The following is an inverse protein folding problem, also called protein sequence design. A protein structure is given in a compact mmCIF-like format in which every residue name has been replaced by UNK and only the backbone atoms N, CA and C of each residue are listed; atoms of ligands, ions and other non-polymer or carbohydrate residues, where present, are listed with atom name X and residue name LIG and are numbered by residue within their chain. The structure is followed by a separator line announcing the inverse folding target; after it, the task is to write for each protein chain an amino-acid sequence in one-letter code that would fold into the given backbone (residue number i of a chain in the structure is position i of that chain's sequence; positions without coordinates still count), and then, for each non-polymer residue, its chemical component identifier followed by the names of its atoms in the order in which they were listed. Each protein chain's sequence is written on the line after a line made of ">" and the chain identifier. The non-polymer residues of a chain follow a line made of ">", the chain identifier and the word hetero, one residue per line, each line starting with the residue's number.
data_IF_404764474400
#
_entry.id   IF_404764474400
#
_cell.length_a   1.000
_cell.length_b   1.000
_cell.length_c   1.000
_cell.angle_alpha   90.00
_cell.angle_beta   90.00
_cell.angle_gamma   90.00
#
_symmetry.space_group_name_H-M   'P 1'
#
loop_
_entity.id
_entity.type
_entity.pdbx_description
1 polymer ?
#
# COMPACT_ATOMS: atom_id res chain seq x y z
N UNK A 1 5.10 7.80 -22.27
CA UNK A 1 5.12 8.49 -20.72
C UNK A 1 5.85 7.87 -20.13
N UNK A 2 7.24 8.66 -19.32
CA UNK A 2 7.91 7.64 -18.38
C UNK A 2 8.00 7.73 -17.21
N UNK A 3 7.62 6.32 -16.71
CA UNK A 3 7.63 6.08 -15.49
C UNK A 3 8.92 5.96 -14.71
N UNK A 4 9.00 6.53 -13.61
CA UNK A 4 9.70 6.68 -12.41
C UNK A 4 9.75 5.53 -11.47
N UNK A 5 10.64 4.16 -12.03
CA UNK A 5 10.36 3.36 -10.57
C UNK A 5 11.12 4.24 -9.58
N UNK A 6 10.89 3.73 -7.94
CA UNK A 6 11.27 4.20 -7.07
C UNK A 6 12.17 3.03 -7.07
N UNK A 7 13.83 3.45 -6.67
CA UNK A 7 14.64 2.46 -6.33
C UNK A 7 14.88 1.43 -4.79
N UNK A 8 14.91 0.67 -4.73
CA UNK A 8 15.25 -0.01 -3.55
C UNK A 8 15.77 -0.04 -2.63
N UNK A 9 15.54 -0.02 -1.16
CA UNK A 9 16.10 0.99 -0.58
C UNK A 9 15.94 2.18 -0.04
N UNK A 10 14.84 2.70 -0.77
CA UNK A 10 14.47 4.24 -0.97
C UNK A 10 12.79 3.94 0.34
N UNK A 11 13.14 5.29 1.71
CA UNK A 11 12.67 5.24 2.41
C UNK A 11 10.87 5.81 1.90
N UNK A 12 9.84 5.40 2.10
CA UNK A 12 8.86 6.08 1.92
C UNK A 12 7.60 5.76 2.99
N UNK A 13 6.64 6.70 2.02
CA UNK A 13 5.39 6.94 3.31
C UNK A 13 4.19 6.08 2.43
N UNK A 14 3.62 5.51 3.39
CA UNK A 14 2.33 4.39 2.56
C UNK A 14 1.34 5.35 3.00
N UNK A 15 0.24 6.18 2.23
CA UNK A 15 -0.73 6.89 2.80
C UNK A 15 -2.19 6.08 4.19
N UNK A 16 -2.88 6.96 4.79
CA UNK A 16 -3.53 6.06 5.24
C UNK A 16 -4.77 5.63 4.09
N UNK A 17 -5.21 4.64 4.80
CA UNK A 17 -6.59 3.90 3.41
C UNK A 17 -7.80 4.03 4.75
N UNK A 18 -8.60 4.18 3.89
CA UNK A 18 -10.18 3.64 4.39
C UNK A 18 -10.54 2.76 3.68
N UNK A 19 -11.30 1.43 4.40
CA UNK A 19 -11.23 0.47 3.13
C UNK A 19 -12.99 -0.26 3.80
N UNK A 20 -13.97 -0.68 2.88
CA UNK A 20 -15.03 -0.76 3.02
C UNK A 20 -15.02 -2.40 2.31
N UNK A 21 -15.52 -2.91 3.39
CA UNK A 21 -15.70 -4.56 3.38
C UNK A 21 -17.51 -4.87 3.62
N UNK A 22 -18.18 -4.92 2.30
CA UNK A 22 -19.79 -5.15 2.44
C UNK A 22 -19.72 -6.92 1.93
N UNK A 23 -20.59 -6.82 2.85
CA UNK A 23 -21.01 -8.40 3.05
C UNK A 23 -22.49 -8.52 3.13
N UNK A 24 -22.81 -9.33 2.16
CA UNK A 24 -24.79 -9.73 2.06
C UNK A 24 -25.15 -10.36 3.10
N UNK A 25 -25.96 -9.88 4.38
CA UNK A 25 -26.78 -10.61 5.43
C UNK A 25 -28.35 -11.31 4.60
N UNK A 26 -28.50 -12.00 5.95
CA UNK A 26 -30.27 -12.32 5.70
C UNK A 26 -30.99 -11.13 5.54
N UNK A 27 -30.93 -10.08 6.20
CA UNK A 27 -31.65 -9.02 6.10
C UNK A 27 -31.23 -7.23 5.65
N UNK A 28 -30.40 -7.81 4.34
CA UNK A 28 -30.13 -6.43 3.77
C UNK A 28 -27.87 -6.59 3.47
N UNK A 29 -27.67 -5.83 3.38
CA UNK A 29 -26.29 -5.39 3.67
C UNK A 29 -25.39 -4.77 4.64
N UNK A 30 -24.35 -5.59 4.96
CA UNK A 30 -23.82 -5.32 6.42
C UNK A 30 -22.39 -4.51 5.76
N UNK A 31 -21.93 -2.97 6.30
CA UNK A 31 -21.03 -2.63 5.53
C UNK A 31 -20.08 -2.43 7.28
N UNK A 32 -18.70 -3.04 7.28
CA UNK A 32 -17.96 -2.85 7.32
C UNK A 32 -16.22 -1.89 7.11
N UNK A 33 -16.06 -0.68 8.73
CA UNK A 33 -15.14 0.46 7.63
C UNK A 33 -14.06 0.05 8.75
N UNK A 34 -12.55 -0.85 7.53
CA UNK A 34 -11.39 -0.71 8.28
C UNK A 34 -10.44 0.62 7.74
N UNK A 35 -9.96 1.25 9.02
CA UNK A 35 -8.78 2.16 8.46
C UNK A 35 -7.55 2.05 8.97
N UNK A 36 -6.62 2.10 7.91
CA UNK A 36 -5.19 1.58 8.33
C UNK A 36 -4.28 2.97 8.09
N UNK A 37 -3.90 3.38 9.05
CA UNK A 37 -3.01 4.60 9.45
C UNK A 37 -1.98 4.52 8.76
N UNK A 38 -1.42 5.85 8.40
CA UNK A 38 -0.09 6.28 7.80
C UNK A 38 1.14 5.26 7.86
N UNK A 39 1.86 5.02 7.40
CA UNK A 39 2.90 4.08 7.84
C UNK A 39 4.29 4.36 7.18
N UNK A 40 5.26 3.88 7.51
CA UNK A 40 6.42 4.34 7.29
C UNK A 40 7.50 3.27 6.53
N UNK A 41 7.93 2.73 5.42
CA UNK A 41 8.09 1.52 5.43
C UNK A 41 9.78 1.68 3.94
N UNK A 42 10.22 1.36 3.56
CA UNK A 42 11.56 0.78 2.40
C UNK A 42 10.92 -0.01 1.72
N UNK A 43 11.24 0.62 -0.01
CA UNK A 43 11.04 -0.10 -0.72
C UNK A 43 11.87 -1.53 -0.96
N UNK A 44 11.58 -2.90 -0.84
CA UNK A 44 11.95 -4.11 -1.45
C UNK A 44 12.17 -3.94 -2.79
N UNK A 45 11.36 -3.89 -3.80
CA UNK A 45 11.26 -4.19 -5.15
C UNK A 45 10.17 -3.53 -5.95
N UNK A 46 10.05 -3.18 -6.92
CA UNK A 46 8.89 -3.06 -7.67
C UNK A 46 8.68 -4.36 -8.98
N UNK A 47 7.60 -4.81 -9.15
CA UNK A 47 6.85 -5.96 -9.42
C UNK A 47 5.79 -5.42 -10.43
N UNK A 48 6.08 -5.69 -12.13
CA UNK A 48 5.26 -5.52 -12.98
C UNK A 48 4.34 -6.80 -13.40
N UNK A 49 2.83 -7.00 -13.14
CA UNK A 49 2.35 -8.11 -13.79
C UNK A 49 1.53 -7.81 -14.72
N UNK A 50 1.09 -8.31 -15.41
CA UNK A 50 -0.21 -8.18 -16.65
C UNK A 50 -0.82 -6.67 -16.39
N UNK A 51 -1.79 -7.02 -15.25
CA UNK A 51 -2.73 -5.54 -15.38
C UNK A 51 -2.25 -5.03 -14.06
N UNK A 52 -1.51 -5.31 -13.51
CA UNK A 52 -1.16 -4.66 -11.90
C UNK A 52 0.25 -4.04 -11.76
N UNK A 53 0.51 -3.18 -11.71
CA UNK A 53 2.01 -2.54 -11.18
C UNK A 53 1.82 -2.92 -9.36
N UNK A 54 2.86 -2.86 -8.70
CA UNK A 54 2.74 -2.16 -6.85
C UNK A 54 4.30 -2.74 -6.22
N UNK A 55 4.47 -1.69 -5.52
CA UNK A 55 5.89 -1.84 -4.85
C UNK A 55 5.61 -3.00 -3.37
N UNK A 56 6.74 -3.89 -3.29
CA UNK A 56 6.95 -4.78 -1.85
C UNK A 56 7.53 -3.40 -0.96
N UNK A 57 7.02 -3.28 -0.14
CA UNK A 57 7.30 -2.22 1.23
C UNK A 57 7.71 -2.89 2.31
N UNK A 58 8.51 -2.87 2.84
CA UNK A 58 9.32 -3.71 4.10
C UNK A 58 9.12 -2.50 5.15
N UNK A 59 8.18 -2.42 6.25
CA UNK A 59 7.88 -1.73 7.74
C UNK A 59 8.72 -1.96 8.66
N UNK A 60 8.36 -1.16 9.56
CA UNK A 60 9.32 -1.19 10.42
C UNK A 60 9.14 -2.28 11.68
N UNK A 61 8.83 -3.19 11.62
CA UNK A 61 7.62 -3.81 12.26
C UNK A 61 8.31 -5.35 11.29
N UNK A 62 8.92 -5.22 10.43
CA UNK A 62 9.53 -6.67 9.69
C UNK A 62 8.18 -7.08 8.98
N UNK A 63 7.26 -6.52 8.75
CA UNK A 63 6.66 -7.47 8.03
C UNK A 63 6.61 -6.28 6.38
N UNK A 64 6.18 -7.52 5.37
CA UNK A 64 5.70 -6.98 3.76
C UNK A 64 4.74 -6.51 3.71
N UNK A 65 4.33 -5.51 2.50
CA UNK A 65 3.46 -5.75 2.23
C UNK A 65 3.06 -5.53 0.11
N UNK A 66 2.33 -4.99 -0.28
CA UNK A 66 1.73 -5.00 -1.37
C UNK A 66 1.49 -3.57 -1.19
N UNK A 67 2.21 -2.46 -1.96
CA UNK A 67 1.81 -1.08 -2.18
C UNK A 67 1.29 -0.50 -3.57
N UNK A 68 0.28 0.12 -4.07
CA UNK A 68 -0.17 0.31 -5.19
C UNK A 68 0.73 1.83 -5.40
N UNK A 69 1.62 2.11 -6.52
CA UNK A 69 2.28 3.19 -6.46
C UNK A 69 1.65 4.35 -6.38
N UNK A 70 0.20 4.74 -6.49
CA UNK A 70 -0.89 5.89 -5.89
C UNK A 70 -0.63 6.11 -4.70
N UNK A 71 -0.59 4.90 -3.76
CA UNK A 71 -0.54 4.83 -1.93
C UNK A 71 0.56 4.97 -1.46
N UNK A 72 1.83 5.48 -2.11
CA UNK A 72 3.24 5.29 -1.38
C UNK A 72 3.80 7.02 -2.12
N UNK A 73 4.80 7.52 -1.30
CA UNK A 73 5.38 8.58 -1.72
C UNK A 73 7.01 8.68 -1.06
N UNK A 74 8.15 8.82 -1.46
CA UNK A 74 8.92 8.90 -1.46
C UNK A 74 9.43 9.86 0.15
N UNK A 75 9.70 9.86 0.94
CA UNK A 75 9.62 10.49 2.35
C UNK A 75 10.93 10.10 3.09
N UNK A 76 11.85 10.75 3.55
CA UNK A 76 12.76 10.71 4.74
C UNK A 76 11.80 10.84 6.04
N UNK A 77 12.33 9.89 6.47
CA UNK A 77 12.09 9.39 8.01
C UNK A 77 13.29 8.95 8.68
N UNK A 78 13.02 9.28 10.25
CA UNK A 78 14.07 8.76 10.42
C UNK A 78 13.84 7.61 11.45
#
# INVERSE_FOLDING_TARGET
>A
MEYKVLDTGLKVRVFSQRIEHHERTKSGWKVRVETKPERFGVIEYFVIEHNRSYYRVQFSDGLTEEVHPTQLEPYEWD
#
